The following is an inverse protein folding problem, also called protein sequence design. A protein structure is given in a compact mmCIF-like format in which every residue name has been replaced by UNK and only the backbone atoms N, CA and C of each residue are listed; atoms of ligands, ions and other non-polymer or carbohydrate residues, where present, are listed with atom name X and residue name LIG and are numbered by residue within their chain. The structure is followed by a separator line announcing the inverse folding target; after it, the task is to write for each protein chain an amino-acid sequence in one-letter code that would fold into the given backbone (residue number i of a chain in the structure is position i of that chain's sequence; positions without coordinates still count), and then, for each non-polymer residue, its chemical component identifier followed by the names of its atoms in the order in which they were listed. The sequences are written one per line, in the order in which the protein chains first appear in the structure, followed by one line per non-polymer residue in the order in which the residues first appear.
data_IF_448568440185
#
_entry.id   IF_448568440185
#
_cell.length_a   1.000
_cell.length_b   1.000
_cell.length_c   1.000
_cell.angle_alpha   90.00
_cell.angle_beta   90.00
_cell.angle_gamma   90.00
#
_symmetry.space_group_name_H-M   'P 1'
#
loop_
_entity.id
_entity.type
_entity.pdbx_description
1 polymer ?
#
# COMPACT_ATOMS: atom_id res chain seq x y z
N UNK A 1 -8.81 12.83 5.37
CA UNK A 1 -9.98 12.06 3.99
C UNK A 1 -9.30 11.70 2.77
N UNK A 2 -9.66 10.57 2.35
CA UNK A 2 -9.28 10.40 0.65
C UNK A 2 -10.27 11.23 -0.17
N UNK A 3 -9.43 12.56 -0.72
CA UNK A 3 -10.26 13.43 -1.36
C UNK A 3 -11.26 12.91 -2.35
N UNK A 4 -11.79 11.46 -3.10
CA UNK A 4 -12.57 10.80 -3.50
C UNK A 4 -13.88 10.99 -2.40
N UNK A 5 -13.18 10.20 -1.52
CA UNK A 5 -14.48 9.76 -0.55
C UNK A 5 -15.10 11.30 -0.27
N UNK A 6 -14.82 12.62 0.10
CA UNK A 6 -14.73 13.76 0.64
C UNK A 6 -16.20 14.17 -0.75
N UNK A 7 -15.91 13.84 -1.85
CA UNK A 7 -16.43 14.18 -3.34
C UNK A 7 -17.75 13.14 -2.82
N UNK A 8 -17.72 11.82 -2.83
CA UNK A 8 -18.59 11.13 -2.95
C UNK A 8 -20.04 11.59 -1.95
N UNK A 9 -19.43 11.76 -0.69
CA UNK A 9 -20.24 12.64 0.34
C UNK A 9 -21.08 13.92 0.42
N UNK A 10 -20.39 14.64 -0.73
CA UNK A 10 -20.89 15.67 -1.20
C UNK A 10 -22.22 15.48 -2.00
N UNK A 11 -21.91 14.49 -2.27
CA UNK A 11 -23.27 13.87 -3.09
C UNK A 11 -24.53 13.70 -2.73
N UNK A 12 -24.33 13.58 -1.32
CA UNK A 12 -25.38 12.81 -0.13
C UNK A 12 -25.59 14.43 0.64
N UNK A 13 -24.82 15.54 0.64
CA UNK A 13 -25.36 16.28 1.25
C UNK A 13 -26.95 17.31 0.82
N UNK A 14 -27.05 18.03 2.26
CA UNK A 14 -28.04 19.01 2.08
C UNK A 14 -27.89 19.59 0.50
N UNK A 15 -29.49 19.40 0.18
CA UNK A 15 -29.85 20.30 -1.23
C UNK A 15 -30.57 21.18 -0.94
N UNK A 16 -31.52 20.91 0.12
CA UNK A 16 -32.45 22.16 0.52
C UNK A 16 -32.18 22.91 1.49
N UNK A 17 -32.92 24.31 1.85
CA UNK A 17 -33.06 24.78 2.82
C UNK A 17 -34.17 24.89 3.47
N UNK A 18 -34.30 25.06 4.76
CA UNK A 18 -35.74 25.15 5.50
C UNK A 18 -36.31 26.99 4.99
N UNK A 19 -37.68 27.38 5.86
CA UNK A 19 -38.02 28.41 5.38
C UNK A 19 -37.02 29.51 6.29
N UNK A 20 -36.08 29.05 6.70
CA UNK A 20 -35.29 30.05 7.49
C UNK A 20 -33.46 30.22 6.73
N UNK A 21 -33.33 29.11 5.84
CA UNK A 21 -31.97 28.70 5.21
C UNK A 21 -31.25 28.18 5.59
N UNK A 22 -31.77 27.73 7.03
CA UNK A 22 -30.77 26.68 7.60
C UNK A 22 -31.04 25.16 6.67
N UNK A 23 -29.69 24.60 6.06
CA UNK A 23 -29.70 23.47 5.48
C UNK A 23 -30.59 22.56 5.86
N UNK A 24 -31.72 21.67 5.93
CA UNK A 24 -32.18 20.28 5.87
C UNK A 24 -31.51 19.41 5.95
N UNK A 25 -31.86 18.54 6.78
CA UNK A 25 -30.88 17.38 7.38
C UNK A 25 -30.75 16.24 5.99
N UNK A 26 -29.42 15.79 5.36
CA UNK A 26 -29.85 14.84 4.80
C UNK A 26 -30.16 13.74 4.54
N UNK A 27 -30.51 13.47 5.75
CA UNK A 27 -31.39 12.20 6.22
C UNK A 27 -32.64 11.80 5.47
N UNK A 28 -33.25 13.59 6.34
CA UNK A 28 -34.40 13.58 5.49
C UNK A 28 -34.95 13.79 4.14
N UNK A 29 -33.95 13.77 3.38
CA UNK A 29 -34.37 13.90 1.80
C UNK A 29 -34.27 12.23 1.52
N UNK A 30 -33.84 11.42 2.00
CA UNK A 30 -34.06 10.31 1.86
C UNK A 30 -33.37 9.75 0.30
N UNK A 31 -31.96 10.66 0.38
CA UNK A 31 -31.55 10.54 -1.14
C UNK A 31 -30.75 9.05 -1.43
N UNK A 32 -31.18 8.51 -2.44
CA UNK A 32 -30.42 7.06 -3.02
C UNK A 32 -29.73 7.43 -4.49
N UNK A 33 -28.98 7.47 -4.77
CA UNK A 33 -27.60 6.80 -5.79
C UNK A 33 -27.19 5.81 -6.31
N UNK A 34 -27.60 5.12 -7.78
CA UNK A 34 -27.25 4.11 -8.24
C UNK A 34 -25.46 4.30 -8.49
N UNK A 35 -24.67 3.23 -8.78
CA UNK A 35 -23.46 3.55 -9.02
C UNK A 35 -22.83 4.33 -10.42
N UNK A 36 -23.94 4.09 -11.42
CA UNK A 36 -23.49 4.73 -12.56
C UNK A 36 -23.78 6.66 -12.17
N UNK A 37 -24.79 6.58 -11.65
CA UNK A 37 -24.82 7.94 -11.32
C UNK A 37 -23.95 8.78 -10.52
N UNK A 38 -23.50 7.78 -9.41
CA UNK A 38 -22.52 8.17 -8.71
C UNK A 38 -21.10 8.22 -9.77
N UNK A 39 -20.80 7.48 -10.58
CA UNK A 39 -19.61 7.34 -11.47
C UNK A 39 -19.83 8.58 -12.64
N UNK A 40 -20.91 8.82 -12.98
CA UNK A 40 -21.45 10.27 -14.04
C UNK A 40 -21.15 11.64 -13.93
N UNK A 41 -21.35 11.52 -12.17
CA UNK A 41 -21.53 12.96 -11.47
C UNK A 41 -19.83 12.76 -11.02
N UNK A 42 -19.35 12.32 -10.25
CA UNK A 42 -17.96 12.40 -9.83
C UNK A 42 -16.76 11.74 -10.85
N UNK A 43 -17.24 11.68 -12.04
CA UNK A 43 -16.20 11.55 -13.03
C UNK A 43 -14.75 10.80 -12.54
N UNK A 44 -14.83 9.93 -11.31
CA UNK A 44 -13.54 9.46 -10.40
C UNK A 44 -13.47 7.90 -11.68
N UNK A 45 -12.18 7.50 -11.64
CA UNK A 45 -12.10 6.16 -12.52
C UNK A 45 -12.86 5.21 -11.45
N UNK A 46 -13.12 4.05 -12.19
CA UNK A 46 -13.91 3.05 -11.75
C UNK A 46 -13.40 2.34 -10.71
N UNK A 47 -11.87 2.18 -11.21
CA UNK A 47 -11.27 1.34 -10.20
C UNK A 47 -11.24 1.98 -8.84
N UNK A 48 -11.14 3.10 -8.64
CA UNK A 48 -10.85 4.58 -7.48
C UNK A 48 -12.48 4.36 -6.83
N UNK A 49 -13.48 4.03 -7.70
CA UNK A 49 -14.84 4.66 -7.33
C UNK A 49 -15.03 3.34 -6.16
N UNK A 50 -15.19 2.30 -7.17
CA UNK A 50 -15.73 0.77 -6.64
C UNK A 50 -14.60 1.15 -5.00
N UNK A 51 -13.22 0.77 -5.32
CA UNK A 51 -12.45 0.94 -3.91
C UNK A 51 -13.13 1.73 -2.63
N UNK A 52 -13.23 3.43 -2.84
CA UNK A 52 -13.57 4.01 -2.07
C UNK A 52 -15.11 3.92 -1.71
N UNK A 53 -16.40 3.27 -2.51
CA UNK A 53 -17.56 2.71 -2.09
C UNK A 53 -17.35 1.56 -1.23
N UNK A 54 -16.42 0.75 -1.33
CA UNK A 54 -16.44 -0.38 -0.47
C UNK A 54 -15.90 -0.25 0.67
N UNK A 55 -15.31 0.76 1.06
CA UNK A 55 -14.51 1.67 2.66
C UNK A 55 -15.47 2.51 3.12
N UNK A 56 -16.24 3.04 2.34
CA UNK A 56 -17.64 3.84 2.96
C UNK A 56 -18.77 3.77 2.81
N UNK A 57 -19.36 1.83 2.48
CA UNK A 57 -20.76 1.31 2.19
C UNK A 57 -20.55 0.15 2.54
N UNK A 58 -19.28 -0.81 2.37
CA UNK A 58 -19.35 -2.20 3.23
C UNK A 58 -18.52 -2.25 4.46
N UNK A 59 -17.62 -1.42 4.95
CA UNK A 59 -16.55 -2.00 6.13
C UNK A 59 -17.26 -1.77 6.92
N UNK A 60 -17.53 -2.77 7.85
CA UNK A 60 -18.43 -2.52 9.06
C UNK A 60 -17.75 -1.39 9.96
N UNK A 61 -16.71 -0.69 9.83
CA UNK A 61 -16.26 0.47 10.93
C UNK A 61 -16.35 1.45 10.52
N UNK A 62 -16.72 1.96 8.99
CA UNK A 62 -16.92 2.81 8.13
C UNK A 62 -18.10 3.06 7.28
N UNK A 63 -19.41 2.40 7.60
CA UNK A 63 -20.07 2.58 6.43
C UNK A 63 -20.66 3.69 7.09
N UNK A 64 -20.89 4.60 6.37
CA UNK A 64 -21.10 5.93 6.36
C UNK A 64 -22.33 5.84 5.10
N UNK A 65 -22.39 5.03 4.50
CA UNK A 65 -23.23 4.72 3.37
C UNK A 65 -24.08 3.49 3.65
N UNK A 66 -25.37 2.77 3.37
CA UNK A 66 -25.60 1.93 3.38
C UNK A 66 -26.11 1.65 1.78
N UNK A 67 -26.00 0.36 1.75
CA UNK A 67 -25.73 -0.59 0.58
C UNK A 67 -27.02 -1.44 0.02
N UNK A 68 -27.27 -1.63 -1.22
CA UNK A 68 -28.29 -2.29 -1.17
C UNK A 68 -28.33 -2.93 -3.08
N UNK A 69 -28.11 -4.46 -3.05
CA UNK A 69 -28.02 -5.10 -2.02
C UNK A 69 -26.61 -5.28 -1.27
N UNK A 70 -26.69 -5.50 -0.31
CA UNK A 70 -25.57 -5.64 0.85
C UNK A 70 -24.81 -6.64 0.38
N UNK A 71 -23.75 -7.17 -0.11
CA UNK A 71 -22.48 -8.10 -1.24
C UNK A 71 -21.31 -6.83 -0.72
N UNK A 72 -20.12 -7.78 -0.76
CA UNK A 72 -18.81 -7.49 -0.59
C UNK A 72 -18.18 -6.45 -2.05
N UNK A 73 -18.94 -6.90 -2.81
CA UNK A 73 -18.04 -6.19 -4.21
C UNK A 73 -18.97 -5.22 -4.65
N UNK A 74 -18.69 -4.30 -5.32
CA UNK A 74 -19.60 -2.91 -6.24
C UNK A 74 -19.90 -3.77 -7.57
N UNK A 75 -21.47 -3.36 -7.78
CA UNK A 75 -21.87 -3.85 -8.86
C UNK A 75 -22.60 -2.26 -9.55
N UNK A 76 -22.82 -2.23 -10.75
CA UNK A 76 -23.24 -1.39 -11.74
C UNK A 76 -24.69 -0.54 -11.08
N UNK A 77 -25.39 -1.94 -10.68
CA UNK A 77 -26.63 -1.77 -10.22
C UNK A 77 -27.04 -1.72 -8.95
N UNK A 78 -25.62 -1.38 -7.95
CA UNK A 78 -25.92 -1.27 -6.54
C UNK A 78 -26.53 0.19 -6.17
N UNK A 79 -27.18 0.69 -4.93
CA UNK A 79 -27.54 1.17 -4.97
C UNK A 79 -27.40 2.08 -3.08
N UNK A 80 -26.85 3.23 -3.50
CA UNK A 80 -26.21 3.80 -2.27
C UNK A 80 -27.26 4.98 -1.66
N UNK A 81 -27.11 4.94 0.06
CA UNK A 81 -27.97 5.92 0.93
C UNK A 81 -26.99 5.96 1.69
N UNK A 82 -27.48 7.50 2.67
CA UNK A 82 -26.72 7.37 4.09
C UNK A 82 -26.89 6.56 4.87
N UNK A 83 -26.45 6.34 6.03
CA UNK A 83 -26.44 5.63 6.74
C UNK A 83 -27.20 6.39 7.90
N UNK A 84 -28.12 5.91 8.65
CA UNK A 84 -28.57 6.99 9.65
C UNK A 84 -28.11 6.38 10.81
N UNK A 85 -28.01 5.04 10.90
CA UNK A 85 -27.83 4.02 12.34
C UNK A 85 -26.32 3.67 12.53
N UNK A 86 -25.31 4.95 11.47
CA UNK A 86 -23.89 5.11 11.67
C UNK A 86 -23.41 5.43 13.21
N UNK A 87 -22.78 4.37 14.05
CA UNK A 87 -21.77 4.57 15.55
C UNK A 87 -20.66 4.69 15.23
N UNK A 88 -20.16 5.60 15.60
CA UNK A 88 -18.64 5.67 15.93
C UNK A 88 -18.18 6.08 17.57
N UNK A 89 -17.19 4.79 17.91
CA UNK A 89 -16.57 5.56 19.52
C UNK A 89 -15.59 6.04 19.15
N UNK A 90 -15.16 7.06 18.52
CA UNK A 90 -14.92 8.77 18.57
C UNK A 90 -15.40 9.72 17.55
N UNK A 91 -15.65 10.57 18.01
CA UNK A 91 -15.91 11.87 17.48
C UNK A 91 -15.19 12.23 16.14
N UNK A 92 -14.10 11.71 15.45
CA UNK A 92 -12.81 11.61 14.45
C UNK A 92 -13.65 10.35 13.68
N UNK A 93 -14.22 10.28 12.59
CA UNK A 93 -13.82 8.78 11.70
C UNK A 93 -12.92 8.99 10.74
N UNK A 94 -12.12 8.34 11.17
CA UNK A 94 -10.55 8.49 9.71
C UNK A 94 -11.51 7.31 8.64
N UNK A 95 -11.12 7.91 7.81
CA UNK A 95 -11.72 7.12 6.48
C UNK A 95 -10.45 6.71 5.62
N UNK A 96 -9.56 5.64 6.04
CA UNK A 96 -8.79 4.98 5.32
C UNK A 96 -9.70 4.51 3.62
N UNK A 97 -8.78 4.23 3.17
CA UNK A 97 -9.20 4.06 2.17
C UNK A 97 -8.91 2.27 1.74
N UNK A 98 -9.30 1.78 1.96
CA UNK A 98 -9.13 -0.21 1.75
C UNK A 98 -8.38 -0.51 0.44
N UNK A 99 -7.03 -0.37 1.37
CA UNK A 99 -5.30 -0.77 0.57
C UNK A 99 -5.64 -2.31 0.14
N UNK A 100 -5.32 -2.80 -1.12
CA UNK A 100 -5.33 -3.89 -1.03
C UNK A 100 -4.27 -5.01 -0.88
N UNK A 101 -3.25 -3.67 0.29
CA UNK A 101 -2.64 -5.03 0.92
C UNK A 101 -2.86 -5.36 2.84
N UNK A 102 -4.12 -5.20 2.77
CA UNK A 102 -4.78 -5.40 4.58
C UNK A 102 -5.16 -6.63 4.58
N UNK A 103 -5.53 -7.56 3.86
CA UNK A 103 -6.54 -8.60 3.91
C UNK A 103 -5.79 -10.19 2.99
N UNK A 104 -5.01 -10.13 3.21
CA UNK A 104 -4.81 -11.65 3.00
C UNK A 104 -3.30 -11.84 4.04
N UNK A 105 -3.71 -12.20 5.42
CA UNK A 105 -2.79 -13.20 6.34
C UNK A 105 -3.30 -14.27 5.72
N UNK A 106 -2.81 -15.55 5.49
CA UNK A 106 -2.65 -16.98 5.54
C UNK A 106 -4.09 -17.47 4.96
N UNK A 107 -3.89 -17.81 3.62
CA UNK A 107 -4.52 -19.21 2.92
C UNK A 107 -4.25 -19.41 1.60
N UNK A 108 -3.90 -20.53 0.59
CA UNK A 108 -3.62 -20.90 -0.21
C UNK A 108 -4.79 -20.83 -0.57
N UNK A 109 -5.17 -20.67 -1.88
CA UNK A 109 -5.55 -21.68 -3.29
C UNK A 109 -5.98 -20.71 -4.45
N UNK A 110 -4.95 -20.59 -5.67
CA UNK A 110 -5.31 -21.03 -7.07
C UNK A 110 -6.53 -19.95 -7.38
N UNK A 111 -5.91 -18.67 -7.91
CA UNK A 111 -6.27 -18.40 -9.69
C UNK A 111 -5.66 -16.25 -9.33
N UNK A 112 -4.78 -16.43 -9.75
CA UNK A 112 -4.66 -14.66 -10.05
C UNK A 112 -5.45 -14.17 -11.54
N UNK A 113 -6.78 -13.83 -11.20
CA UNK A 113 -6.64 -12.95 -12.50
C UNK A 113 -6.49 -11.75 -12.26
N UNK A 114 -5.14 -11.45 -12.87
CA UNK A 114 -4.16 -10.31 -12.76
C UNK A 114 -5.17 -9.07 -13.33
N UNK A 115 -4.83 -8.53 -12.84
CA UNK A 115 -5.49 -7.00 -13.04
C UNK A 115 -4.30 -6.18 -13.00
N UNK A 116 -4.50 -4.98 -14.01
CA UNK A 116 -3.50 -3.84 -14.39
C UNK A 116 -2.87 -3.33 -13.22
N UNK A 117 -3.77 -3.03 -12.04
CA UNK A 117 -3.06 -2.58 -11.15
C UNK A 117 -1.84 -2.57 -10.21
N UNK A 118 -1.89 -4.47 -10.06
CA UNK A 118 -0.92 -5.19 -9.64
C UNK A 118 0.29 -5.08 -10.11
N UNK A 119 0.33 -5.27 -11.88
CA UNK A 119 1.23 -5.06 -12.36
C UNK A 119 1.81 -4.06 -12.36
N UNK A 120 1.24 -2.32 -12.48
CA UNK A 120 2.16 -1.45 -11.88
C UNK A 120 2.54 -1.31 -10.54
N UNK A 121 2.38 -1.88 -9.72
CA UNK A 121 2.75 -2.08 -8.19
C UNK A 121 4.04 -3.14 -7.66
N UNK A 122 3.73 -3.99 -8.64
CA UNK A 122 4.75 -5.11 -8.93
C UNK A 122 6.02 -4.58 -9.42
N UNK A 123 6.17 -3.69 -10.59
CA UNK A 123 6.81 -3.19 -11.08
C UNK A 123 7.65 -2.21 -10.25
N UNK A 124 6.96 -1.05 -9.79
CA UNK A 124 7.39 0.04 -8.80
C UNK A 124 8.05 -0.99 -7.81
N UNK A 125 7.23 -1.82 -7.22
CA UNK A 125 7.77 -2.77 -5.55
C UNK A 125 9.45 -3.50 -6.10
N UNK A 126 9.54 -3.78 -7.76
CA UNK A 126 10.67 -4.96 -8.62
C UNK A 126 11.58 -3.59 -8.53
N UNK A 127 11.47 -2.02 -8.97
CA UNK A 127 12.17 -1.57 -9.12
C UNK A 127 12.93 -0.85 -7.96
N UNK A 128 12.13 -0.58 -6.90
CA UNK A 128 13.05 -0.81 -5.64
C UNK A 128 13.50 -1.16 -4.86
N UNK A 129 13.20 -2.75 -5.37
CA UNK A 129 14.20 -3.91 -5.00
C UNK A 129 15.33 -3.70 -5.54
N UNK A 130 15.60 -3.86 -7.00
CA UNK A 130 16.88 -3.38 -7.59
C UNK A 130 17.35 -2.41 -7.08
N UNK A 131 16.92 -1.24 -7.07
CA UNK A 131 17.53 -0.22 -5.98
C UNK A 131 18.43 -0.57 -4.85
N UNK A 132 17.77 -1.25 -3.92
CA UNK A 132 18.49 -2.10 -2.52
C UNK A 132 19.30 -2.36 -2.94
N UNK A 133 19.30 -3.15 -4.35
CA UNK A 133 20.41 -4.09 -4.64
C UNK A 133 21.65 -3.58 -4.61
N UNK A 134 21.28 -2.57 -5.60
CA UNK A 134 22.60 -1.47 -6.37
C UNK A 134 23.27 -0.50 -4.96
N UNK A 135 22.54 0.09 -3.85
CA UNK A 135 23.00 0.59 -2.62
C UNK A 135 23.21 -0.85 -1.83
N UNK A 136 23.26 -1.97 -1.94
CA UNK A 136 23.68 -3.02 -1.11
C UNK A 136 25.12 -3.33 -1.49
N UNK A 137 25.15 -3.07 -2.90
CA UNK A 137 26.80 -3.56 -3.52
C UNK A 137 27.57 -2.38 -3.55
N UNK A 138 26.93 -0.78 -3.57
CA UNK A 138 27.99 0.06 -3.34
C UNK A 138 28.28 0.25 -1.59
N UNK A 139 27.48 -0.59 -1.13
CA UNK A 139 28.05 0.05 0.65
C UNK A 139 29.21 -1.43 1.05
N UNK A 140 29.01 -2.31 0.35
CA UNK A 140 29.55 -3.43 0.39
C UNK A 140 31.05 -3.19 -0.26
N UNK A 141 30.88 -2.66 -1.42
CA UNK A 141 32.60 -2.23 -2.15
C UNK A 141 33.41 -0.67 -0.94
N UNK A 142 32.05 -0.41 -0.85
CA UNK A 142 33.15 1.01 0.13
C UNK A 142 33.62 0.58 0.92
N UNK A 143 32.75 -0.76 2.19
CA UNK A 143 33.52 -1.06 3.42
C UNK A 143 35.05 -1.85 2.82
N UNK A 144 34.70 -2.60 1.95
CA UNK A 144 35.41 -3.93 1.23
C UNK A 144 37.09 -2.75 1.28
N UNK A 145 36.79 -1.53 0.32
CA UNK A 145 37.92 -0.68 -0.46
C UNK A 145 38.33 0.06 0.90
N UNK A 146 37.88 -0.08 2.37
CA UNK A 146 38.54 0.51 3.00
C UNK A 146 39.28 0.12 3.99
N UNK A 147 38.78 -1.33 4.49
CA UNK A 147 38.76 -2.46 5.49
C UNK A 147 40.18 -2.98 4.99
N UNK A 148 40.10 -3.39 3.45
CA UNK A 148 41.13 -4.51 2.92
C UNK A 148 40.75 -5.77 2.95
N UNK A 149 41.02 -6.28 4.09
CA UNK A 149 40.01 -7.45 4.83
C UNK A 149 39.30 -7.57 6.11
N UNK A 150 38.17 -8.39 5.88
CA UNK A 150 37.11 -8.57 6.95
C UNK A 150 36.52 -8.86 6.76
N UNK A 151 36.10 -10.11 8.68
CA UNK A 151 35.28 -10.80 8.68
C UNK A 151 34.09 -10.86 8.70
N UNK A 152 33.09 -11.79 7.93
CA UNK A 152 31.42 -12.21 8.09
C UNK A 152 30.72 -10.92 8.54
N UNK A 153 31.08 -11.23 9.80
CA UNK A 153 30.13 -10.75 11.41
C UNK A 153 30.56 -9.50 10.99
N UNK A 154 31.58 -9.11 11.18
CA UNK A 154 31.87 -7.49 11.34
C UNK A 154 31.08 -6.85 9.70
N UNK A 155 31.41 -7.43 8.38
CA UNK A 155 30.69 -6.55 7.31
C UNK A 155 29.36 -6.86 7.62
N UNK A 156 28.73 -7.35 8.04
CA UNK A 156 27.25 -7.66 8.26
C UNK A 156 27.02 -6.37 8.99
N UNK A 157 27.80 -6.14 10.15
CA UNK A 157 27.35 -5.00 11.38
C UNK A 157 27.68 -3.76 11.36
N UNK A 158 28.72 -3.69 10.25
CA UNK A 158 29.19 -2.28 9.46
C UNK A 158 27.95 -2.39 8.28
N UNK A 159 27.55 -2.98 7.52
CA UNK A 159 26.56 -2.87 6.10
C UNK A 159 24.98 -2.17 6.93
N UNK A 160 24.46 -3.00 7.85
CA UNK A 160 23.51 -2.54 8.70
C UNK A 160 23.56 -1.41 9.23
N UNK A 161 25.13 -0.82 9.84
CA UNK A 161 25.15 0.48 10.46
C UNK A 161 24.91 1.61 9.19
N UNK A 162 25.55 1.30 8.60
CA UNK A 162 25.21 2.11 6.90
C UNK A 162 24.30 2.70 6.39
N UNK A 163 23.94 1.39 6.60
CA UNK A 163 22.30 1.31 6.03
C UNK A 163 21.32 2.01 6.81
N UNK A 164 21.33 1.39 7.90
CA UNK A 164 20.31 2.08 8.91
C UNK A 164 18.67 3.07 8.92
N UNK A 165 19.81 4.40 8.01
CA UNK A 165 19.21 5.37 8.26
C UNK A 165 17.73 5.40 6.45
N UNK A 166 18.39 4.39 5.60
CA UNK A 166 17.63 4.10 4.52
C UNK A 166 16.62 3.02 4.74
N UNK A 167 17.04 1.93 5.06
CA UNK A 167 16.15 0.48 5.21
C UNK A 167 17.47 -0.89 6.19
N UNK A 168 16.73 -1.40 6.50
CA UNK A 168 17.01 -2.50 7.05
C UNK A 168 17.22 -3.92 6.43
N UNK A 169 18.54 -4.09 5.72
CA UNK A 169 18.34 -5.02 4.88
C UNK A 169 18.60 -6.65 5.18
N UNK A 170 17.81 -7.57 4.23
CA UNK A 170 17.77 -9.01 4.89
C UNK A 170 18.86 -9.46 4.86
N UNK A 171 19.29 -10.69 5.69
CA UNK A 171 20.54 -11.48 5.82
C UNK A 171 20.80 -12.05 4.72
N UNK A 172 19.65 -12.72 3.85
CA UNK A 172 19.26 -13.54 2.67
C UNK A 172 19.78 -12.47 1.70
N UNK A 173 19.54 -11.14 1.36
CA UNK A 173 19.88 -10.70 0.52
C UNK A 173 21.64 -9.97 0.57
N UNK A 174 22.13 -9.68 1.86
CA UNK A 174 23.58 -9.73 2.35
C UNK A 174 24.20 -10.82 1.21
N UNK A 175 23.93 -12.28 1.92
CA UNK A 175 24.54 -12.90 1.52
C UNK A 175 24.61 -13.22 -0.09
N UNK A 176 23.33 -13.14 -0.94
CA UNK A 176 23.40 -12.86 -2.39
C UNK A 176 24.53 -12.62 -2.99
N UNK A 177 24.95 -10.84 -2.53
CA UNK A 177 25.17 -10.01 -3.02
C UNK A 177 26.31 -10.00 -2.62
N UNK A 178 27.80 -10.33 -1.65
CA UNK A 178 28.69 -10.74 -1.78
C UNK A 178 28.98 -11.86 -2.23
N UNK A 179 28.37 -13.18 -2.75
CA UNK A 179 28.44 -13.65 -3.56
C UNK A 179 28.46 -13.69 -5.39
N UNK A 180 27.71 -12.45 -5.21
CA UNK A 180 27.65 -11.56 -7.06
C UNK A 180 28.98 -10.86 -6.78
N UNK A 181 29.61 -10.43 -5.66
CA UNK A 181 30.74 -9.66 -5.91
C UNK A 181 31.88 -10.29 -5.54
N UNK A 182 31.63 -11.67 -5.42
CA UNK A 182 33.11 -12.53 -5.24
C UNK A 182 33.16 -12.98 -6.81
N UNK A 183 31.87 -13.38 -7.41
CA UNK A 183 31.83 -13.91 -9.58
C UNK A 183 32.78 -12.85 -9.72
N UNK A 184 32.25 -11.59 -9.53
CA UNK A 184 32.61 -10.45 -10.42
C UNK A 184 33.77 -9.66 -10.28
N UNK A 185 34.67 -10.87 -9.26
CA UNK A 185 36.22 -10.43 -9.38
C UNK A 185 36.41 -8.92 -8.06
N UNK A 186 35.36 -8.53 -7.42
CA UNK A 186 35.08 -7.46 -6.23
C UNK A 186 35.84 -8.12 -5.20
N UNK A 187 35.94 -9.14 -4.57
CA UNK A 187 35.77 -10.12 -3.50
C UNK A 187 36.90 -11.22 -3.45
N UNK A 188 37.47 -11.48 -2.81
CA UNK A 188 38.00 -13.08 -2.60
C UNK A 188 37.80 -13.14 -1.51
N UNK A 189 37.27 -14.78 -0.69
CA UNK A 189 37.18 -15.29 -0.01
C UNK A 189 38.77 -16.02 0.48
N UNK A 190 39.44 -15.82 1.94
CA UNK A 190 40.54 -16.41 2.64
C UNK A 190 40.19 -17.86 2.08
N UNK A 191 41.52 -18.43 1.68
CA UNK A 191 41.68 -19.61 1.34
C UNK A 191 41.90 -20.84 2.59
N UNK A 192 41.88 -19.78 3.74
CA UNK A 192 42.05 -21.12 5.20
C UNK A 192 40.82 -20.57 5.82
N UNK A 193 40.53 -19.27 6.05
CA UNK A 193 39.83 -18.50 6.88
C UNK A 193 38.24 -18.35 6.12
N UNK A 194 37.07 -19.54 5.72
CA UNK A 194 35.65 -18.88 5.13
C UNK A 194 35.03 -18.00 5.62
N UNK A 195 35.35 -17.15 6.71
CA UNK A 195 34.38 -16.04 7.41
C UNK A 195 35.10 -14.86 6.78
N UNK A 196 36.24 -14.72 6.28
CA UNK A 196 36.71 -13.82 6.01
C UNK A 196 36.73 -13.66 4.36
N UNK A 197 36.60 -12.34 3.89
CA UNK A 197 36.93 -11.59 2.84
C UNK A 197 38.10 -10.85 2.41
N UNK A 198 38.52 -10.70 1.42
CA UNK A 198 39.81 -9.85 0.77
C UNK A 198 38.97 -8.82 -0.23
N UNK A 199 39.36 -7.64 -0.30
CA UNK A 199 39.33 -6.98 -1.29
C UNK A 199 40.19 -6.94 -2.52
N UNK A 200 39.77 -7.11 -4.31
CA UNK A 200 40.82 -7.53 -5.29
C UNK A 200 40.56 -6.50 -6.54
N UNK A 201 40.04 -5.53 -6.40
CA UNK A 201 39.46 -5.08 -7.30
C UNK A 201 40.05 -2.88 -6.98
#
# INVERSE_FOLDING_TARGET
MSTYAGIIMLLFAPQSTDANGDPVLAFEEARSLNYQEIKELTKIPETDLKRQLQSIAVAPRLRLLTKTPLTKEINDDDVFRLNDKFKSPSPKVKVLTVSASSSSSKNSSKNPKKTENEEESEEVQANITEGRKIVVNAAIVRIMKSRQTITHNDLVAELVKQLHNRFQPLTILIKQRIEDLIEKEYLKRDDDLRNTYHYVA
#
